data_IF_613314685419
#
_entry.id   IF_613314685419
#
_cell.length_a   1.000
_cell.length_b   1.000
_cell.length_c   1.000
_cell.angle_alpha   90.00
_cell.angle_beta   90.00
_cell.angle_gamma   90.00
#
_symmetry.space_group_name_H-M   'P 1'
#
loop_
_entity.id
_entity.type
_entity.pdbx_description
1 polymer ?
#
# COMPACT_ATOMS: atom_id res chain seq x y z
N UNK A 1 8.79 -16.53 9.25
CA UNK A 1 9.20 -15.65 10.58
C UNK A 1 9.46 -14.57 9.10
N UNK A 2 9.07 -13.36 9.49
CA UNK A 2 8.93 -12.52 8.56
C UNK A 2 10.02 -11.28 9.35
N UNK A 3 11.38 -11.53 8.97
CA UNK A 3 12.71 -10.91 9.47
C UNK A 3 12.78 -9.38 8.62
N UNK A 4 11.93 -8.67 8.81
CA UNK A 4 12.50 -7.58 7.71
C UNK A 4 11.36 -6.30 7.20
N UNK A 5 11.63 -5.26 6.84
CA UNK A 5 10.60 -4.55 7.03
C UNK A 5 9.28 -4.43 6.47
N UNK A 6 8.35 -3.68 6.90
CA UNK A 6 7.12 -3.96 5.96
C UNK A 6 6.59 -3.00 5.42
N UNK A 7 6.04 -2.42 4.17
CA UNK A 7 5.41 -1.35 3.93
C UNK A 7 3.68 -1.36 3.20
N UNK A 8 3.33 -0.85 4.23
CA UNK A 8 1.82 -0.47 4.05
C UNK A 8 1.48 0.71 3.11
N UNK A 9 0.42 0.18 1.72
CA UNK A 9 0.02 1.49 0.89
C UNK A 9 -1.34 1.49 0.91
N UNK A 10 -1.64 2.73 1.72
CA UNK A 10 -3.31 3.11 1.66
C UNK A 10 -3.61 3.60 0.39
N UNK A 11 -4.67 3.12 -0.27
CA UNK A 11 -4.99 3.50 -1.46
C UNK A 11 -6.53 3.94 -1.59
N UNK A 12 -7.38 4.98 -1.37
CA UNK A 12 -8.61 5.13 -1.09
C UNK A 12 -9.07 5.43 -2.50
N UNK A 13 -10.43 5.68 -2.05
CA UNK A 13 -11.66 4.82 -3.06
C UNK A 13 -11.47 5.63 -4.71
N UNK A 14 -11.72 5.06 -5.74
CA UNK A 14 -11.43 5.40 -6.75
C UNK A 14 -12.16 7.10 -7.12
N UNK A 15 -13.22 6.99 -6.72
CA UNK A 15 -14.36 8.07 -7.05
C UNK A 15 -15.57 7.80 -8.16
N UNK A 16 -16.44 8.18 -8.59
CA UNK A 16 -17.32 7.92 -9.22
C UNK A 16 -17.32 8.54 -10.33
N UNK A 17 -16.72 9.47 -10.83
CA UNK A 17 -16.16 10.18 -12.17
C UNK A 17 -15.40 9.75 -12.98
N UNK A 18 -15.30 10.08 -14.16
CA UNK A 18 -14.00 9.57 -15.32
C UNK A 18 -12.46 10.22 -14.47
N UNK A 19 -12.44 11.10 -14.38
CA UNK A 19 -11.03 11.80 -13.66
C UNK A 19 -10.82 11.68 -12.26
N UNK A 20 -11.84 10.85 -11.46
CA UNK A 20 -11.10 10.61 -10.60
C UNK A 20 -10.92 9.31 -10.60
N UNK A 21 -11.44 8.43 -11.76
CA UNK A 21 -11.04 6.98 -12.23
C UNK A 21 -9.48 7.16 -12.90
N UNK A 22 -9.26 8.09 -13.88
CA UNK A 22 -8.24 8.50 -14.05
C UNK A 22 -6.81 8.67 -13.07
N UNK A 23 -6.93 9.46 -11.54
CA UNK A 23 -6.47 9.67 -10.68
C UNK A 23 -6.19 8.58 -9.67
N UNK A 24 -7.39 7.52 -9.59
CA UNK A 24 -7.11 6.50 -8.68
C UNK A 24 -6.24 5.11 -9.85
N UNK A 25 -6.33 5.12 -10.99
CA UNK A 25 -5.28 4.62 -11.76
C UNK A 25 -3.77 5.16 -11.63
N UNK A 26 -3.90 6.00 -11.64
CA UNK A 26 -2.43 7.00 -11.52
C UNK A 26 -2.02 6.72 -10.18
N UNK A 27 -2.51 6.76 -8.96
CA UNK A 27 -1.67 6.06 -7.56
C UNK A 27 -1.38 4.74 -7.73
N UNK A 28 -2.49 3.93 -8.11
CA UNK A 28 -2.11 2.34 -8.09
C UNK A 28 -0.37 2.53 -8.94
N UNK A 29 -0.69 3.21 -10.30
CA UNK A 29 0.79 3.17 -10.73
C UNK A 29 1.80 3.65 -10.11
N UNK A 30 1.89 4.42 -9.73
CA UNK A 30 2.77 5.06 -8.47
C UNK A 30 2.76 3.88 -7.48
N UNK A 31 2.08 3.45 -6.60
CA UNK A 31 2.17 2.32 -5.78
C UNK A 31 2.80 0.97 -6.29
N UNK A 32 2.13 0.77 -7.73
CA UNK A 32 3.87 -0.20 -8.05
C UNK A 32 5.10 0.04 -8.18
N UNK A 33 5.49 0.92 -8.71
CA UNK A 33 6.86 1.28 -8.35
C UNK A 33 7.42 1.53 -6.97
N UNK A 34 6.81 2.01 -6.31
CA UNK A 34 7.06 2.36 -4.64
C UNK A 34 7.59 0.82 -4.36
N UNK A 35 6.48 0.02 -4.73
CA UNK A 35 6.29 -1.43 -4.23
C UNK A 35 7.51 -2.25 -4.71
N UNK A 36 7.85 -2.13 -5.58
CA UNK A 36 9.06 -2.37 -6.48
C UNK A 36 10.00 -2.47 -5.86
N UNK A 37 10.20 -0.82 -5.58
CA UNK A 37 11.76 -0.09 -5.26
C UNK A 37 11.67 -0.47 -3.52
N UNK A 38 10.79 -0.49 -2.69
CA UNK A 38 10.84 -1.43 -1.76
C UNK A 38 11.40 -2.50 -1.25
N UNK A 39 10.66 -3.32 -2.45
CA UNK A 39 11.26 -5.09 -2.29
C UNK A 39 12.09 -5.09 -2.52
N UNK A 40 12.99 -4.41 -3.76
CA UNK A 40 14.01 -4.46 -3.80
C UNK A 40 15.30 -3.58 -3.29
N UNK A 41 14.87 -3.20 -2.29
CA UNK A 41 15.46 -2.68 -0.92
C UNK A 41 15.69 -3.23 0.39
N UNK A 42 14.67 -4.76 0.43
CA UNK A 42 14.77 -6.25 1.14
C UNK A 42 13.56 -6.17 2.01
N UNK A 43 12.74 -5.31 1.48
CA UNK A 43 10.97 -5.38 2.65
C UNK A 43 10.43 -6.47 2.19
N UNK A 44 10.54 -7.14 3.65
CA UNK A 44 9.94 -8.64 3.70
C UNK A 44 8.34 -8.51 3.14
N UNK A 45 7.87 -7.68 3.34
CA UNK A 45 6.57 -7.13 3.18
C UNK A 45 6.05 -6.50 2.82
N UNK A 46 4.88 -6.12 1.48
CA UNK A 46 4.34 -4.89 0.80
C UNK A 46 3.04 -5.06 0.81
N UNK A 47 2.13 -4.56 1.54
CA UNK A 47 0.48 -4.31 1.61
C UNK A 47 0.07 -3.12 0.65
N UNK A 48 -1.09 -3.56 -0.27
CA UNK A 48 -1.64 -2.25 -0.56
C UNK A 48 -2.77 -2.08 0.16
N UNK A 49 -3.29 -1.49 0.96
CA UNK A 49 -5.09 -1.39 1.81
C UNK A 49 -5.57 -0.73 0.92
N UNK A 50 -7.06 -1.63 0.19
CA UNK A 50 -7.74 -0.62 -0.75
C UNK A 50 -9.37 -1.19 -0.03
N UNK A 51 -10.40 -0.34 -0.83
CA UNK A 51 -11.78 -0.56 -0.55
C UNK A 51 -12.56 -1.32 -1.68
N UNK A 52 -12.25 -1.65 -2.81
CA UNK A 52 -12.76 -1.76 -3.99
C UNK A 52 -11.61 -2.78 -4.82
N UNK A 53 -12.68 -3.81 -5.38
CA UNK A 53 -11.76 -4.82 -5.77
C UNK A 53 -11.43 -4.66 -7.76
N UNK A 54 -11.20 -3.10 -8.11
CA UNK A 54 -11.40 -2.53 -8.98
C UNK A 54 -10.29 -2.67 -9.96
N UNK A 55 -9.49 -2.83 -9.54
CA UNK A 55 -7.89 -2.28 -10.14
C UNK A 55 -6.76 -3.62 -10.18
N UNK A 56 -6.06 -3.60 -10.97
CA UNK A 56 -5.25 -5.14 -11.52
C UNK A 56 -4.18 -5.38 -10.08
N UNK A 57 -3.99 -7.02 -10.16
CA UNK A 57 -2.82 -7.34 -9.44
C UNK A 57 -1.55 -7.13 -9.80
N UNK A 58 -0.57 -6.88 -9.31
CA UNK A 58 0.78 -6.22 -9.29
C UNK A 58 1.87 -6.88 -8.59
N UNK A 59 2.62 -7.87 -8.71
CA UNK A 59 3.25 -9.24 -7.76
C UNK A 59 4.08 -8.93 -6.98
N UNK A 60 4.19 -6.81 -6.79
CA UNK A 60 5.26 -6.64 -5.73
C UNK A 60 4.79 -6.22 -4.46
N UNK A 61 3.33 -6.33 -4.56
CA UNK A 61 2.69 -6.24 -2.89
C UNK A 61 1.43 -7.13 -3.06
N UNK A 62 1.03 -7.44 -1.72
CA UNK A 62 -0.66 -8.29 -1.61
C UNK A 62 -1.48 -7.17 -1.59
N UNK A 63 -2.82 -7.75 -1.79
CA UNK A 63 -3.72 -6.29 -1.43
C UNK A 63 -4.46 -6.96 -0.48
N UNK A 64 -4.53 -6.18 0.58
CA UNK A 64 -5.61 -6.68 1.93
C UNK A 64 -6.82 -5.39 1.53
N UNK A 65 -7.93 -6.01 1.19
CA UNK A 65 -9.33 -5.30 1.47
C UNK A 65 -9.96 -4.61 2.76
N UNK A 66 -10.45 -3.93 2.90
CA UNK A 66 -11.42 -3.55 3.90
C UNK A 66 -12.61 -4.30 4.25
N UNK A 67 -13.12 -4.56 5.34
CA UNK A 67 -14.29 -5.15 5.81
C UNK A 67 -15.78 -4.93 5.17
N UNK A 68 -16.24 -5.63 4.68
CA UNK A 68 -17.61 -5.20 3.71
C UNK A 68 -18.35 -5.02 4.60
N UNK A 69 -19.53 -3.43 4.34
CA UNK A 69 -20.24 -3.02 5.20
C UNK A 69 -19.84 -2.82 6.57
N UNK A 70 -18.88 -2.00 6.87
CA UNK A 70 -18.28 -1.60 7.82
C UNK A 70 -17.90 0.27 7.14
N UNK A 71 -18.05 1.24 8.30
CA UNK A 71 -17.81 2.37 8.49
C UNK A 71 -16.58 2.11 8.31
N UNK A 72 -15.61 2.74 6.98
CA UNK A 72 -14.52 3.00 6.85
C UNK A 72 -13.58 4.17 7.75
N UNK A 73 -12.34 3.29 9.24
CA UNK A 73 -11.56 3.80 10.10
C UNK A 73 -10.19 3.73 9.63
N UNK A 74 -9.24 5.23 9.54
CA UNK A 74 -8.00 4.86 9.20
C UNK A 74 -7.60 4.07 10.23
N UNK A 75 -7.63 4.94 11.53
CA UNK A 75 -6.81 3.96 12.49
C UNK A 75 -6.55 2.50 12.41
N UNK A 76 -8.12 2.14 12.71
CA UNK A 76 -8.31 0.94 12.74
C UNK A 76 -8.16 0.03 11.61
N UNK A 77 -7.72 0.47 10.51
CA UNK A 77 -7.21 0.28 9.61
C UNK A 77 -5.87 -0.40 9.18
N UNK A 78 -5.01 1.09 9.72
CA UNK A 78 -3.84 1.13 10.09
C UNK A 78 -3.37 -0.04 11.05
N UNK A 79 -3.80 -0.16 12.33
CA UNK A 79 -3.71 -0.65 13.61
C UNK A 79 -3.57 -1.96 13.15
N UNK A 80 -4.98 -2.42 12.58
CA UNK A 80 -4.85 -3.79 12.11
C UNK A 80 -4.06 -4.27 11.21
N UNK A 81 -3.75 -3.85 9.95
CA UNK A 81 -2.68 -4.21 9.16
C UNK A 81 -1.30 -4.48 9.89
N UNK A 82 -0.45 -3.38 10.97
CA UNK A 82 0.38 -3.42 11.38
C UNK A 82 0.50 -4.47 12.51
N UNK A 83 -0.68 -4.92 13.42
CA UNK A 83 -0.71 -6.50 13.48
C UNK A 83 -0.90 -7.95 13.15
N UNK A 84 -1.36 -7.38 12.16
CA UNK A 84 -1.40 -8.61 11.08
C UNK A 84 0.23 -8.94 10.46
N UNK A 85 1.11 -7.91 10.32
CA UNK A 85 2.57 -8.13 9.34
C UNK A 85 3.40 -8.81 10.43
N UNK A 86 3.61 -8.90 11.81
CA UNK A 86 4.21 -9.26 12.25
C UNK A 86 5.94 -8.93 11.90
N UNK A 87 6.15 -7.72 11.57
CA UNK A 87 7.14 -7.03 10.80
C UNK A 87 8.18 -6.55 11.94
N UNK A 88 9.55 -6.55 11.74
CA UNK A 88 10.39 -6.24 12.61
C UNK A 88 9.86 -3.94 12.48
N UNK A 89 9.79 -3.54 11.51
CA UNK A 89 9.32 -1.88 11.37
C UNK A 89 8.16 -1.83 10.95
N UNK A 90 7.40 -0.88 10.58
CA UNK A 90 6.41 -0.47 9.18
C UNK A 90 6.30 0.85 9.00
N UNK A 91 6.73 1.22 7.73
CA UNK A 91 6.23 1.91 7.25
C UNK A 91 5.03 2.07 6.46
N UNK A 92 4.77 3.13 6.41
CA UNK A 92 2.82 3.53 6.25
C UNK A 92 2.45 4.74 4.94
N UNK A 93 2.14 4.49 4.08
CA UNK A 93 2.52 5.74 2.91
C UNK A 93 0.72 5.93 2.22
N UNK A 94 0.54 6.83 2.08
CA UNK A 94 -0.44 6.81 0.99
C UNK A 94 -0.56 6.68 -0.69
N UNK A 95 -0.80 5.77 -1.52
CA UNK A 95 -0.40 5.61 -2.45
C UNK A 95 -0.67 6.79 -3.43
N UNK A 96 -1.62 7.86 -3.08
CA UNK A 96 -1.60 9.23 -3.82
C UNK A 96 -0.46 10.21 -3.41
N UNK A 97 0.45 10.23 -2.33
CA UNK A 97 1.23 11.30 -1.76
C UNK A 97 2.68 10.38 -1.69
N UNK A 98 2.74 9.27 -2.75
CA UNK A 98 3.87 9.01 -2.22
C UNK A 98 4.98 9.53 -2.96
N UNK A 99 5.96 10.06 -2.08
CA UNK A 99 7.81 10.10 -2.00
C UNK A 99 7.99 9.31 -3.58
N UNK A 100 8.66 9.76 -4.68
CA UNK A 100 9.14 8.86 -5.60
C UNK A 100 10.19 8.17 -5.09
N UNK A 101 10.38 7.50 -4.06
CA UNK A 101 11.70 7.08 -3.29
C UNK A 101 11.72 5.56 -4.32
N UNK A 102 13.43 5.94 -4.34
CA UNK A 102 13.90 4.47 -4.94
C UNK A 102 14.60 3.90 -4.29
N UNK A 103 15.14 2.37 -4.40
CA UNK A 103 15.54 1.60 -3.44
C UNK A 103 16.74 1.65 -2.60
N UNK A 104 17.32 2.48 -3.03
CA UNK A 104 18.41 3.30 -2.23
C UNK A 104 17.61 4.24 -0.60
N UNK A 105 16.59 4.69 -1.40
CA UNK A 105 15.72 5.53 -0.37
C UNK A 105 15.55 5.25 0.64
N UNK A 106 14.52 3.75 0.44
CA UNK A 106 14.11 2.91 1.05
C UNK A 106 15.01 2.01 2.21
N UNK A 107 16.39 1.56 1.48
CA UNK A 107 17.20 1.02 2.51
C UNK A 107 17.92 2.08 3.26
N UNK A 108 17.85 3.30 3.26
CA UNK A 108 17.97 4.18 4.03
C UNK A 108 17.09 4.64 5.73
N UNK A 109 16.06 3.75 5.47
CA UNK A 109 15.21 4.28 6.37
C UNK A 109 14.59 3.04 7.57
#
# INVERSE_FOLDING_TARGET
>A
MSDGPALILLHGGAGTGEAEGMVARARLAAAGVSARAAREAGFASVVLAKNDAGVGDDSSYTIDYDAPGEAFSLRRRVVGLVEKLEAEAVAVMGAGALPFLKADDYAAV
#
